data_IF_788457606799
#
_entry.id   IF_788457606799
#
_cell.length_a   1.000
_cell.length_b   1.000
_cell.length_c   1.000
_cell.angle_alpha   90.00
_cell.angle_beta   90.00
_cell.angle_gamma   90.00
#
_symmetry.space_group_name_H-M   'P 1'
#
loop_
_entity.id
_entity.type
_entity.pdbx_description
1 polymer ?
#
# COMPACT_ATOMS: atom_id res chain seq x y z
N UNK A 1 8.82 -8.76 -3.86
CA UNK A 1 10.10 -7.94 -4.27
C UNK A 1 10.59 -7.41 -3.25
N UNK A 2 11.96 -7.37 -3.76
CA UNK A 2 13.34 -7.36 -2.78
C UNK A 2 13.63 -6.18 -2.77
N UNK A 3 13.54 -6.29 -0.96
CA UNK A 3 13.88 -4.43 -0.45
C UNK A 3 15.09 -4.18 -0.63
N UNK A 4 15.72 -2.91 -1.39
CA UNK A 4 17.12 -2.38 -0.92
C UNK A 4 17.37 -2.87 0.47
N UNK A 5 16.78 -2.68 1.53
CA UNK A 5 17.09 -2.78 2.88
C UNK A 5 17.28 -4.34 3.24
N UNK A 6 16.81 -5.14 2.21
CA UNK A 6 16.80 -6.58 2.51
C UNK A 6 18.34 -6.87 1.83
N UNK A 7 18.63 -6.35 1.12
CA UNK A 7 20.38 -6.91 0.48
C UNK A 7 21.02 -6.45 1.35
N UNK A 8 20.89 -4.67 2.37
CA UNK A 8 21.65 -4.69 3.27
C UNK A 8 22.05 -5.34 4.77
N UNK A 9 21.18 -6.17 4.54
CA UNK A 9 21.21 -7.01 5.89
C UNK A 9 21.23 -8.53 5.66
N UNK A 10 21.22 -9.59 4.48
CA UNK A 10 21.55 -10.38 3.81
C UNK A 10 23.24 -10.81 4.48
N UNK A 11 22.88 -12.13 4.61
CA UNK A 11 24.97 -12.29 5.07
C UNK A 11 25.42 -13.37 4.20
N UNK A 12 24.70 -13.06 2.98
CA UNK A 12 25.31 -14.26 2.14
C UNK A 12 26.56 -13.25 1.63
N UNK A 13 26.75 -11.67 1.73
CA UNK A 13 27.51 -10.49 1.33
C UNK A 13 28.30 -10.66 2.39
N UNK A 14 29.58 -10.47 1.92
CA UNK A 14 30.77 -10.05 3.00
C UNK A 14 30.09 -8.54 3.54
N UNK A 15 30.84 -8.75 5.00
CA UNK A 15 30.40 -7.26 5.86
C UNK A 15 30.69 -6.39 5.51
N UNK A 16 31.93 -6.02 4.48
CA UNK A 16 32.43 -4.66 4.49
C UNK A 16 31.53 -4.24 3.20
N UNK A 17 31.40 -5.08 1.94
CA UNK A 17 30.24 -4.74 0.82
C UNK A 17 29.34 -3.95 1.74
N UNK A 18 28.30 -5.02 2.93
CA UNK A 18 27.18 -4.31 3.37
C UNK A 18 27.32 -3.08 3.97
N UNK A 19 28.28 -3.08 5.03
CA UNK A 19 28.65 -1.73 5.31
C UNK A 19 28.82 -0.74 4.36
N UNK A 20 29.51 -0.71 2.90
CA UNK A 20 28.89 0.41 1.98
C UNK A 20 27.35 0.56 2.32
N UNK A 21 26.39 0.07 2.31
CA UNK A 21 25.41 0.32 1.94
C UNK A 21 25.06 1.36 3.20
N UNK A 22 25.53 0.90 4.41
CA UNK A 22 24.44 1.05 5.23
C UNK A 22 25.96 2.78 6.23
N UNK A 23 26.66 3.05 5.22
CA UNK A 23 27.69 4.38 6.03
C UNK A 23 27.34 5.03 6.89
N UNK A 24 27.76 5.66 7.90
CA UNK A 24 27.99 6.68 8.70
C UNK A 24 27.48 7.43 8.06
N UNK A 25 25.90 8.35 8.25
CA UNK A 25 25.68 9.99 7.50
C UNK A 25 24.35 8.96 6.24
N UNK A 26 24.06 9.86 5.34
CA UNK A 26 23.56 9.57 4.24
C UNK A 26 23.94 8.37 3.26
N UNK A 27 22.94 7.21 4.00
CA UNK A 27 22.84 5.43 3.59
C UNK A 27 23.40 5.65 1.92
N UNK A 28 24.50 4.97 1.32
CA UNK A 28 24.18 4.77 -0.19
C UNK A 28 23.02 4.05 -0.87
N UNK A 29 22.16 3.56 -0.23
CA UNK A 29 20.82 3.37 -0.55
C UNK A 29 20.27 4.71 -0.66
N UNK A 30 20.07 5.88 0.83
CA UNK A 30 19.51 7.02 0.12
C UNK A 30 19.67 7.45 -1.14
N UNK A 31 21.19 7.55 -0.86
CA UNK A 31 21.66 8.65 -1.86
C UNK A 31 21.47 7.88 -3.70
N UNK A 32 21.02 6.40 -3.57
CA UNK A 32 20.74 5.54 -5.27
C UNK A 32 19.22 6.30 -5.15
N UNK A 33 18.30 5.61 -3.84
CA UNK A 33 16.92 6.73 -4.27
C UNK A 33 16.60 8.20 -4.62
N UNK A 34 17.66 8.95 -3.90
CA UNK A 34 17.16 10.11 -4.36
C UNK A 34 17.52 10.70 -5.99
N UNK A 35 18.86 9.85 -5.97
CA UNK A 35 19.27 10.03 -7.71
C UNK A 35 18.69 9.46 -8.19
N UNK A 36 17.18 8.46 -8.20
CA UNK A 36 16.29 7.91 -9.16
C UNK A 36 15.15 8.44 -8.86
N UNK A 37 14.96 9.51 -8.31
CA UNK A 37 13.81 10.66 -7.86
C UNK A 37 13.74 11.96 -9.13
N UNK A 38 14.87 11.96 -8.93
CA UNK A 38 16.29 13.38 -9.30
C UNK A 38 16.12 13.18 -10.86
N UNK A 39 16.40 11.80 -11.28
CA UNK A 39 15.96 11.67 -12.35
C UNK A 39 14.89 11.55 -13.30
N UNK A 40 13.33 11.22 -12.54
CA UNK A 40 12.37 10.76 -12.92
C UNK A 40 11.81 12.52 -12.85
N UNK A 41 12.34 13.22 -12.03
CA UNK A 41 12.03 14.49 -11.54
C UNK A 41 12.46 15.65 -13.15
N UNK A 42 13.55 15.25 -13.76
CA UNK A 42 14.38 15.53 -14.64
C UNK A 42 13.69 15.27 -15.67
N UNK A 43 13.17 14.30 -16.29
CA UNK A 43 12.73 13.56 -17.35
C UNK A 43 11.16 14.85 -17.41
N UNK A 44 10.84 14.90 -16.43
CA UNK A 44 9.04 15.82 -16.66
C UNK A 44 9.61 17.10 -16.81
N UNK A 45 10.46 17.87 -16.61
CA UNK A 45 10.80 19.24 -16.79
C UNK A 45 11.34 19.85 -18.28
N UNK A 46 11.71 19.05 -18.91
CA UNK A 46 12.38 19.00 -20.45
C UNK A 46 11.31 18.84 -21.65
N UNK A 47 10.88 20.56 -21.20
CA UNK A 47 9.92 20.97 -21.97
C UNK A 47 9.09 21.03 -23.97
N UNK A 48 10.00 19.70 -24.34
CA UNK A 48 10.36 19.49 -25.53
C UNK A 48 10.52 17.81 -26.04
N UNK A 49 9.99 16.83 -25.03
CA UNK A 49 10.15 14.87 -25.72
C UNK A 49 10.66 14.30 -24.12
N UNK A 50 9.56 13.74 -23.71
CA UNK A 50 9.85 12.89 -23.26
C UNK A 50 10.34 11.60 -23.91
N UNK A 51 12.07 11.93 -23.21
CA UNK A 51 12.88 11.01 -23.71
C UNK A 51 13.19 9.96 -23.12
N UNK A 52 12.40 8.79 -22.93
CA UNK A 52 12.06 7.52 -21.65
C UNK A 52 13.00 6.77 -21.58
N UNK A 53 14.17 6.80 -23.31
CA UNK A 53 15.38 6.47 -23.18
C UNK A 53 16.26 6.70 -22.13
N UNK A 54 16.64 8.03 -22.20
CA UNK A 54 17.59 8.97 -21.67
C UNK A 54 16.89 8.57 -19.82
N UNK A 55 15.83 8.85 -19.80
CA UNK A 55 15.45 8.14 -18.75
C UNK A 55 16.17 6.78 -18.32
N UNK A 56 15.80 5.89 -19.10
CA UNK A 56 16.02 4.31 -18.78
C UNK A 56 17.67 4.47 -18.46
N UNK A 57 18.70 5.29 -19.59
CA UNK A 57 19.78 5.55 -19.35
C UNK A 57 20.72 5.41 -17.74
N UNK A 58 19.47 6.94 -17.43
CA UNK A 58 19.64 7.41 -15.69
C UNK A 58 19.42 6.59 -15.43
N UNK A 59 18.27 5.75 -14.88
CA UNK A 59 17.84 4.85 -14.05
C UNK A 59 19.14 3.52 -14.36
N UNK A 60 19.34 3.17 -15.44
CA UNK A 60 20.51 1.66 -15.10
C UNK A 60 21.79 2.44 -15.00
N UNK A 61 21.85 3.62 -15.24
CA UNK A 61 23.46 4.04 -14.63
C UNK A 61 23.26 4.34 -13.18
N UNK A 62 22.64 4.89 -12.37
CA UNK A 62 22.07 4.89 -10.89
C UNK A 62 22.89 4.05 -10.04
N UNK A 63 22.61 2.64 -9.82
CA UNK A 63 23.90 1.78 -9.09
C UNK A 63 25.51 2.28 -9.54
N UNK A 64 25.73 2.30 -11.03
CA UNK A 64 26.78 3.02 -10.98
C UNK A 64 27.42 3.29 -10.85
N UNK A 65 26.62 5.17 -10.70
CA UNK A 65 27.18 6.65 -10.38
C UNK A 65 27.13 6.16 -8.78
N UNK A 66 26.37 5.61 -7.55
CA UNK A 66 26.57 5.88 -6.40
C UNK A 66 27.53 4.52 -5.83
N UNK A 67 28.21 4.37 -6.46
CA UNK A 67 28.98 3.15 -6.18
C UNK A 67 30.29 3.81 -6.60
N UNK A 68 30.23 4.86 -6.90
CA UNK A 68 31.81 5.24 -7.96
C UNK A 68 32.35 4.99 -9.13
N UNK A 69 31.41 4.66 -10.05
CA UNK A 69 31.09 5.10 -11.49
C UNK A 69 30.70 5.94 -12.03
N UNK A 70 31.59 6.73 -12.54
CA UNK A 70 30.99 7.83 -13.25
C UNK A 70 31.42 7.97 -14.54
N UNK A 71 32.51 7.15 -15.37
CA UNK A 71 31.92 7.24 -16.63
C UNK A 71 30.83 7.24 -18.07
N UNK A 72 29.87 7.11 -17.19
CA UNK A 72 28.33 7.07 -17.96
C UNK A 72 27.79 7.90 -17.46
N UNK A 73 27.77 8.69 -16.26
CA UNK A 73 27.26 10.11 -15.91
C UNK A 73 27.12 11.28 -16.82
N UNK A 74 26.06 11.72 -17.58
CA UNK A 74 25.73 13.19 -18.06
C UNK A 74 26.79 14.21 -17.25
N UNK A 75 26.96 15.22 -17.97
CA UNK A 75 28.12 15.68 -17.41
C UNK A 75 27.50 16.57 -16.26
N UNK A 76 25.89 16.93 -16.90
CA UNK A 76 25.11 17.55 -16.44
C UNK A 76 24.39 17.10 -14.79
N UNK A 77 24.70 15.81 -14.55
CA UNK A 77 24.07 14.91 -13.56
C UNK A 77 25.40 14.84 -12.86
N UNK A 78 26.82 14.28 -12.95
CA UNK A 78 27.68 14.21 -12.28
C UNK A 78 29.07 14.88 -12.58
N UNK A 79 29.64 15.82 -11.38
CA UNK A 79 31.11 16.16 -12.19
C UNK A 79 32.12 15.53 -11.12
N UNK A 80 32.11 14.25 -10.22
CA UNK A 80 32.80 13.50 -9.42
C UNK A 80 33.42 12.39 -10.89
N UNK A 81 34.56 12.43 -9.76
CA UNK A 81 35.87 11.76 -11.03
C UNK A 81 36.11 10.13 -10.28
N UNK A 82 35.86 8.82 -10.53
CA UNK A 82 36.03 7.64 -10.36
C UNK A 82 36.52 7.38 -8.69
N UNK A 83 36.29 6.36 -8.00
CA UNK A 83 36.36 5.54 -6.75
C UNK A 83 36.81 4.65 -6.95
N UNK A 84 37.94 4.02 -7.29
CA UNK A 84 38.29 2.65 -7.36
C UNK A 84 38.24 1.98 -6.39
N UNK A 85 37.79 2.32 -5.04
CA UNK A 85 38.25 1.69 -3.26
C UNK A 85 36.78 1.11 -3.16
N UNK A 86 35.93 1.73 -3.96
CA UNK A 86 34.18 1.30 -3.18
C UNK A 86 34.28 0.60 -4.87
N UNK A 87 34.34 0.44 -5.39
CA UNK A 87 34.35 -0.26 -6.77
C UNK A 87 34.67 -1.60 -6.67
N UNK A 88 35.77 -1.71 -6.53
CA UNK A 88 36.54 -3.12 -6.35
C UNK A 88 35.91 -3.91 -5.35
N UNK A 89 35.60 -3.72 -4.53
CA UNK A 89 34.60 -4.19 -3.26
C UNK A 89 33.12 -4.83 -3.36
N UNK A 90 32.43 -3.56 -4.34
CA UNK A 90 31.24 -3.96 -4.71
C UNK A 90 31.05 -5.04 -5.69
N UNK A 91 32.24 -5.03 -7.02
CA UNK A 91 31.83 -5.99 -7.84
C UNK A 91 32.58 -7.07 -7.59
N UNK A 92 33.38 -7.53 -6.59
CA UNK A 92 33.70 -8.62 -6.09
C UNK A 92 32.70 -9.41 -5.41
N UNK A 93 32.20 -8.68 -4.80
CA UNK A 93 30.82 -8.96 -3.76
C UNK A 93 29.77 -9.37 -4.26
N UNK A 94 29.50 -9.07 -6.26
CA UNK A 94 28.51 -10.04 -6.86
C UNK A 94 26.87 -8.77 -6.12
N UNK A 95 27.12 -7.74 -5.08
CA UNK A 95 26.11 -6.87 -4.74
C UNK A 95 25.44 -6.07 -5.48
N UNK A 96 26.97 -5.64 -6.30
CA UNK A 96 25.90 -4.50 -7.52
C UNK A 96 24.72 -5.60 -8.46
N UNK A 97 24.91 -6.29 -8.57
CA UNK A 97 24.19 -6.90 -9.50
C UNK A 97 22.58 -7.10 -8.83
N UNK A 98 22.95 -7.75 -7.74
CA UNK A 98 21.28 -7.76 -6.55
C UNK A 98 20.96 -6.75 -6.93
N UNK A 99 21.12 -5.19 -6.56
CA UNK A 99 20.66 -4.27 -6.99
C UNK A 99 20.76 -3.76 -8.18
N UNK A 100 21.01 -4.40 -9.25
CA UNK A 100 20.57 -4.15 -10.41
C UNK A 100 19.63 -5.08 -10.54
N UNK A 101 19.06 -5.90 -10.55
CA UNK A 101 17.61 -6.58 -10.38
C UNK A 101 16.73 -5.81 -9.65
N UNK A 102 16.88 -5.50 -9.06
CA UNK A 102 15.80 -4.29 -8.24
C UNK A 102 15.73 -2.98 -8.79
N UNK A 103 17.05 -2.50 -10.04
CA UNK A 103 16.40 -1.10 -10.34
C UNK A 103 16.43 -1.30 -12.15
N UNK A 104 16.29 -3.08 -12.50
CA UNK A 104 16.04 -3.66 -13.67
C UNK A 104 14.64 -3.29 -14.05
N UNK A 105 13.70 -3.66 -13.23
CA UNK A 105 12.26 -3.09 -13.64
C UNK A 105 11.79 -1.74 -13.70
N UNK A 106 12.39 -1.19 -12.63
CA UNK A 106 12.16 0.50 -12.96
C UNK A 106 12.82 1.20 -14.23
N UNK A 107 13.85 0.57 -14.43
CA UNK A 107 14.42 0.87 -16.28
C UNK A 107 13.38 0.81 -17.53
N UNK A 108 12.83 -0.80 -16.98
CA UNK A 108 11.76 -1.46 -18.41
C UNK A 108 10.66 -0.58 -18.10
N UNK A 109 10.14 -0.32 -16.81
CA UNK A 109 9.18 0.73 -16.99
C UNK A 109 9.53 2.07 -17.33
N UNK A 110 10.42 2.57 -18.03
CA UNK A 110 11.02 3.75 -17.72
C UNK A 110 9.97 5.11 -18.75
N UNK A 111 9.26 4.42 -19.81
CA UNK A 111 8.36 5.15 -20.23
C UNK A 111 7.19 5.38 -19.78
N UNK A 112 6.70 4.30 -18.90
CA UNK A 112 5.13 4.43 -18.04
C UNK A 112 5.88 5.54 -16.44
N UNK A 113 6.87 5.65 -16.01
CA UNK A 113 7.72 6.73 -15.43
C UNK A 113 7.27 8.11 -15.83
N UNK A 114 8.33 8.38 -17.01
CA UNK A 114 8.16 9.09 -17.69
C UNK A 114 6.89 10.03 -17.88
N UNK A 115 5.86 9.22 -18.36
CA UNK A 115 4.32 9.50 -18.45
C UNK A 115 3.49 9.89 -17.11
N UNK A 116 4.08 9.66 -16.14
CA UNK A 116 2.95 9.20 -14.62
C UNK A 116 2.27 8.23 -15.26
N UNK A 117 2.07 7.36 -16.00
CA UNK A 117 0.88 5.92 -16.39
C UNK A 117 1.26 5.17 -15.25
N UNK A 118 0.04 4.92 -14.08
CA UNK A 118 -0.14 4.13 -13.28
C UNK A 118 -0.99 2.59 -14.40
N UNK A 119 0.18 1.99 -14.25
CA UNK A 119 -0.44 0.37 -14.92
C UNK A 119 -1.58 -0.34 -14.53
N UNK A 120 -2.37 0.82 -13.36
CA UNK A 120 -3.29 0.22 -12.00
C UNK A 120 -4.08 1.45 -11.71
N UNK A 121 -5.06 1.89 -12.90
CA UNK A 121 -5.62 3.25 -12.13
C UNK A 121 -6.63 3.13 -11.58
N UNK A 122 -7.18 1.56 -11.48
CA UNK A 122 -8.35 0.81 -10.61
C UNK A 122 -7.97 0.70 -9.19
N UNK A 123 -7.11 -0.11 -9.31
CA UNK A 123 -6.00 -0.03 -7.85
C UNK A 123 -5.51 1.08 -7.46
N UNK A 124 -5.45 2.12 -8.08
CA UNK A 124 -5.19 3.79 -7.30
C UNK A 124 -6.23 4.43 -6.65
N UNK A 125 -7.32 4.03 -7.61
CA UNK A 125 -8.67 4.23 -7.02
C UNK A 125 -9.16 3.98 -5.46
N UNK A 126 -9.10 2.05 -6.10
CA UNK A 126 -9.60 1.51 -4.64
C UNK A 126 -8.53 1.53 -3.51
N UNK A 127 -7.38 1.95 -3.51
CA UNK A 127 -6.56 2.53 -2.47
C UNK A 127 -7.25 3.97 -1.73
N UNK A 128 -7.98 5.17 -2.96
CA UNK A 128 -8.32 6.25 -2.24
C UNK A 128 -9.53 5.70 -1.53
N UNK A 129 -10.47 4.80 -1.94
CA UNK A 129 -11.85 4.80 -1.38
C UNK A 129 -11.57 4.14 -0.10
N UNK A 130 -10.66 2.99 0.05
CA UNK A 130 -10.08 2.41 1.44
C UNK A 130 -9.56 3.31 1.96
N UNK A 131 -8.79 4.43 2.13
CA UNK A 131 -8.42 5.31 2.51
C UNK A 131 -10.03 6.08 3.12
N UNK A 132 -10.72 6.47 2.21
CA UNK A 132 -11.52 7.28 2.63
C UNK A 132 -12.51 6.54 3.48
N UNK A 133 -12.94 4.97 3.19
CA UNK A 133 -13.55 4.16 3.95
C UNK A 133 -12.50 4.11 5.57
N UNK A 134 -11.59 4.81 5.80
CA UNK A 134 -11.30 4.59 6.81
C UNK A 134 -10.35 3.36 7.30
N UNK A 135 -10.42 2.26 6.67
CA UNK A 135 -9.72 0.99 7.06
C UNK A 135 -10.66 -0.10 7.97
N UNK A 136 -10.42 -0.78 8.69
CA UNK A 136 -10.61 -1.71 9.79
C UNK A 136 -11.05 -0.89 11.11
N UNK A 137 -11.08 0.62 11.06
CA UNK A 137 -11.46 1.29 12.21
C UNK A 137 -12.50 1.75 12.67
N UNK A 138 -13.40 1.13 13.53
CA UNK A 138 -14.51 1.75 13.63
C UNK A 138 -15.02 2.51 13.41
N UNK A 139 -16.54 2.43 12.55
CA UNK A 139 -17.07 3.49 12.16
C UNK A 139 -17.79 4.13 13.10
N UNK A 140 -17.65 5.21 14.03
CA UNK A 140 -18.47 5.95 14.99
C UNK A 140 -20.12 7.07 14.10
N UNK A 141 -20.50 6.87 12.67
CA UNK A 141 -21.02 7.70 12.45
C UNK A 141 -22.21 7.18 11.55
N UNK A 142 -23.27 7.50 11.87
CA UNK A 142 -24.78 7.43 10.75
C UNK A 142 -24.63 6.81 9.58
N UNK A 143 -26.06 6.62 9.11
CA UNK A 143 -26.36 6.20 7.84
C UNK A 143 -25.84 6.78 6.82
N UNK A 144 -25.53 6.45 5.61
CA UNK A 144 -24.87 7.00 4.38
C UNK A 144 -23.47 7.70 4.48
N UNK A 145 -23.12 6.90 5.25
CA UNK A 145 -21.18 7.13 5.88
C UNK A 145 -20.67 6.40 4.79
N UNK A 146 -20.86 5.43 4.18
CA UNK A 146 -20.20 4.35 3.08
C UNK A 146 -20.31 5.27 1.66
N UNK A 147 -21.40 5.66 1.34
CA UNK A 147 -22.26 5.97 -0.13
C UNK A 147 -21.16 6.98 -0.70
N UNK A 148 -20.76 8.09 0.58
CA UNK A 148 -20.46 9.39 0.50
C UNK A 148 -18.79 9.05 0.20
N UNK A 149 -18.10 8.38 0.89
CA UNK A 149 -16.75 8.12 0.95
C UNK A 149 -16.11 7.65 -0.67
N UNK A 150 -16.67 6.84 -1.51
CA UNK A 150 -16.33 6.69 -2.79
C UNK A 150 -16.58 8.00 -3.87
N UNK A 151 -17.54 8.57 -3.58
CA UNK A 151 -17.61 10.08 -4.32
C UNK A 151 -16.51 10.94 -3.64
N UNK A 152 -15.84 10.69 -2.55
CA UNK A 152 -15.06 11.57 -1.90
C UNK A 152 -13.58 11.37 -2.72
N UNK A 153 -13.68 9.94 -2.51
CA UNK A 153 -12.41 9.20 -3.28
C UNK A 153 -12.27 9.67 -4.74
N UNK A 154 -13.19 9.94 -5.45
CA UNK A 154 -13.66 9.77 -6.96
C UNK A 154 -13.08 11.45 -7.00
N UNK A 155 -13.33 12.79 -6.62
CA UNK A 155 -13.26 13.85 -6.38
C UNK A 155 -11.45 14.11 -5.75
N UNK A 156 -10.87 13.26 -5.36
CA UNK A 156 -9.40 12.81 -5.21
C UNK A 156 -8.85 12.06 -6.11
N UNK A 157 -8.99 11.50 -6.78
CA UNK A 157 -9.01 11.19 -8.01
C UNK A 157 -8.58 12.16 -9.28
N UNK A 158 -9.60 12.75 -9.31
CA UNK A 158 -9.48 13.41 -10.30
C UNK A 158 -9.32 14.78 -9.93
N UNK A 159 -9.63 15.44 -8.97
CA UNK A 159 -8.61 16.91 -8.67
C UNK A 159 -7.96 17.34 -7.76
N UNK A 160 -7.16 15.56 -7.26
CA UNK A 160 -5.98 15.63 -6.73
C UNK A 160 -6.27 15.71 -5.28
N UNK A 161 -4.92 15.38 -3.96
CA UNK A 161 -5.48 15.29 -2.65
C UNK A 161 -6.24 16.61 -1.69
N UNK A 162 -5.85 18.35 -2.65
CA UNK A 162 -6.17 19.24 -2.05
C UNK A 162 -7.88 19.46 -2.54
N UNK A 163 -8.33 18.94 -3.20
CA UNK A 163 -9.51 19.08 -3.68
C UNK A 163 -10.73 19.80 -2.94
N UNK A 164 -10.64 19.05 -1.53
CA UNK A 164 -11.06 19.56 -0.67
C UNK A 164 -11.04 21.23 0.34
N UNK A 165 -9.76 21.52 -0.09
CA UNK A 165 -9.52 23.17 0.26
C UNK A 165 -9.79 24.26 -0.86
N UNK A 166 -10.00 23.92 -2.24
CA UNK A 166 -11.00 24.81 -3.35
C UNK A 166 -12.26 24.71 -2.52
N UNK A 167 -13.28 23.64 -2.18
CA UNK A 167 -14.41 23.67 -2.33
C UNK A 167 -14.89 24.26 -0.50
N UNK A 168 -13.81 24.20 0.04
CA UNK A 168 -14.32 24.16 1.63
C UNK A 168 -13.84 25.80 1.66
N UNK A 169 -12.87 26.85 0.71
CA UNK A 169 -12.23 27.57 0.71
C UNK A 169 -13.78 28.69 -0.14
N UNK A 170 -14.69 27.77 -0.86
CA UNK A 170 -15.46 28.93 -1.75
C UNK A 170 -16.77 28.91 -1.10
N UNK A 171 -17.26 27.67 -0.37
CA UNK A 171 -18.04 26.98 0.31
C UNK A 171 -17.80 28.08 1.88
N UNK A 172 -17.15 27.88 2.61
CA UNK A 172 -17.14 28.59 3.82
C UNK A 172 -15.94 30.24 2.94
N UNK A 173 -17.00 31.28 3.07
CA UNK A 173 -16.48 32.63 2.84
C UNK A 173 -16.10 33.06 4.42
N UNK A 174 -14.43 32.94 4.07
CA UNK A 174 -13.88 33.16 5.82
C UNK A 174 -14.40 32.55 7.04
N UNK A 175 -15.36 31.24 6.99
CA UNK A 175 -15.62 30.96 7.93
C UNK A 175 -14.15 30.41 9.52
N UNK A 176 -14.77 30.60 10.64
CA UNK A 176 -13.71 30.63 11.42
C UNK A 176 -13.46 28.68 11.63
N UNK A 177 -14.32 27.71 11.32
CA UNK A 177 -14.42 26.48 11.25
C UNK A 177 -13.77 25.67 10.15
N UNK A 178 -13.33 26.01 9.35
CA UNK A 178 -12.26 25.84 7.94
C UNK A 178 -11.08 26.46 8.81
N UNK A 179 -10.92 27.86 9.26
CA UNK A 179 -9.59 28.41 9.73
C UNK A 179 -8.92 27.27 10.96
N UNK A 180 -10.19 26.75 11.98
CA UNK A 180 -9.91 25.62 12.94
C UNK A 180 -9.84 24.55 12.63
N UNK A 181 -10.13 23.74 11.48
CA UNK A 181 -9.05 22.75 10.82
C UNK A 181 -8.14 22.94 10.34
N UNK A 182 -7.99 23.70 9.76
CA UNK A 182 -6.63 24.50 9.01
C UNK A 182 -5.31 24.69 9.97
N UNK A 183 -5.52 25.18 10.90
CA UNK A 183 -4.99 24.95 12.09
C UNK A 183 -4.05 24.06 13.11
N UNK A 184 -5.61 23.48 12.79
CA UNK A 184 -5.43 21.97 13.69
C UNK A 184 -4.28 20.64 12.84
N UNK A 185 -4.65 20.60 10.93
CA UNK A 185 -3.83 20.21 10.59
C UNK A 185 -2.69 20.18 10.39
N UNK A 186 -2.59 21.53 10.22
CA UNK A 186 -0.88 22.29 10.22
C UNK A 186 -0.31 22.02 11.06
N UNK A 187 -0.52 22.10 12.34
CA UNK A 187 -0.22 21.39 14.14
C UNK A 187 -0.02 20.27 14.35
N UNK A 188 -0.44 19.47 13.13
CA UNK A 188 -0.16 17.63 13.50
C UNK A 188 0.62 17.61 12.28
N UNK A 189 0.97 18.42 11.21
CA UNK A 189 2.15 18.27 10.49
C UNK A 189 3.72 18.64 11.17
N UNK A 190 3.56 19.60 11.90
CA UNK A 190 4.32 20.41 12.50
C UNK A 190 4.80 19.43 13.98
N UNK A 191 3.82 18.74 14.68
CA UNK A 191 3.89 17.79 15.39
C UNK A 191 4.37 16.60 14.92
N UNK A 192 4.36 15.96 13.64
CA UNK A 192 4.47 14.89 13.08
C UNK A 192 6.27 14.85 12.70
N UNK A 193 6.64 16.48 12.13
CA UNK A 193 8.21 16.23 12.11
C UNK A 193 9.10 16.43 13.78
N UNK A 194 8.25 16.43 14.97
CA UNK A 194 9.13 16.95 16.30
C UNK A 194 8.58 15.54 17.28
N UNK A 195 8.04 14.53 16.81
CA UNK A 195 7.74 12.93 17.67
C UNK A 195 7.96 12.01 16.91
N UNK A 196 8.82 11.52 16.28
CA UNK A 196 9.06 10.03 16.14
C UNK A 196 10.09 9.33 16.79
N UNK A 197 10.37 9.63 18.32
CA UNK A 197 10.73 8.92 19.19
C UNK A 197 10.44 7.76 19.32
N UNK A 198 10.82 6.66 18.37
CA UNK A 198 9.70 5.33 19.12
C UNK A 198 9.73 4.86 20.45
N UNK A 199 9.07 5.43 21.26
CA UNK A 199 8.88 4.55 22.25
C UNK A 199 7.78 3.39 21.93
N UNK A 200 8.18 2.53 21.08
CA UNK A 200 8.22 0.84 21.28
C UNK A 200 9.03 0.48 22.38
N UNK A 201 8.37 1.16 23.62
CA UNK A 201 8.27 -0.25 24.60
C UNK A 201 7.71 -1.37 24.15
N UNK A 202 9.16 -2.18 23.87
CA UNK A 202 8.47 -3.80 23.72
C UNK A 202 7.45 -3.53 24.97
N UNK A 203 6.14 -3.91 24.63
CA UNK A 203 5.37 -4.61 25.68
C UNK A 203 6.07 -6.05 25.20
N UNK A 204 6.59 -6.37 26.41
CA UNK A 204 6.82 -7.83 26.87
C UNK A 204 5.12 -8.35 26.10
N UNK A 205 5.26 -9.21 25.23
CA UNK A 205 3.98 -9.96 24.75
C UNK A 205 3.52 -10.34 25.65
N UNK A 206 2.28 -10.01 26.30
CA UNK A 206 1.57 -10.45 27.62
C UNK A 206 1.76 -11.88 27.31
N UNK A 207 2.51 -12.45 28.28
CA UNK A 207 2.11 -13.95 28.53
C UNK A 207 0.45 -13.66 28.53
N UNK A 208 -0.35 -14.19 27.57
CA UNK A 208 -1.66 -14.05 27.47
C UNK A 208 -2.59 -14.17 28.89
N UNK A 209 -3.71 -13.75 28.74
CA UNK A 209 -4.84 -13.22 29.66
C UNK A 209 -5.12 -15.19 29.50
N UNK A 210 -5.85 -15.16 30.99
CA UNK A 210 -6.41 -16.07 31.19
C UNK A 210 -7.46 -16.74 30.06
N UNK A 211 -8.34 -16.02 29.69
CA UNK A 211 -9.11 -16.61 28.51
C UNK A 211 -8.44 -16.72 27.46
N UNK A 212 -7.23 -16.42 26.91
CA UNK A 212 -6.15 -15.89 25.49
C UNK A 212 -4.99 -15.95 25.79
N UNK A 213 -4.15 -17.10 25.22
CA UNK A 213 -2.70 -17.49 25.26
C UNK A 213 -2.51 -19.10 26.24
N UNK A 214 -1.20 -19.56 25.40
CA UNK A 214 -0.63 -20.98 25.77
C UNK A 214 -1.09 -21.29 27.35
N UNK A 215 -1.11 -20.57 27.94
CA UNK A 215 -1.41 -20.83 29.92
C UNK A 215 -2.96 -20.75 29.65
N UNK A 216 -3.94 -21.04 28.96
CA UNK A 216 -5.84 -20.23 28.84
C UNK A 216 -5.99 -21.66 29.08
N UNK A 217 -7.50 -21.86 30.58
CA UNK A 217 -7.97 -22.87 30.78
C UNK A 217 -8.59 -23.48 29.71
N UNK A 218 -8.59 -24.83 29.47
CA UNK A 218 -9.83 -25.40 28.78
C UNK A 218 -10.40 -24.87 27.86
N UNK A 219 -10.03 -25.16 26.66
CA UNK A 219 -11.69 -24.69 26.11
C UNK A 219 -13.16 -24.36 26.63
N UNK A 220 -13.68 -23.67 26.14
CA UNK A 220 -14.98 -23.37 27.07
C UNK A 220 -15.94 -24.33 26.76
N UNK A 221 -15.98 -25.07 25.51
CA UNK A 221 -17.32 -26.66 24.89
C UNK A 221 -16.55 -27.37 26.10
N UNK A 222 -17.21 -28.08 26.93
CA UNK A 222 -17.12 -29.50 26.77
C UNK A 222 -17.00 -30.59 25.85
N UNK A 223 -16.24 -31.43 25.98
CA UNK A 223 -15.39 -32.60 24.99
C UNK A 223 -16.28 -32.85 23.75
N UNK A 224 -17.35 -33.41 24.64
CA UNK A 224 -18.51 -33.94 23.72
C UNK A 224 -19.04 -32.92 22.36
N UNK A 225 -19.04 -31.82 23.08
CA UNK A 225 -19.36 -30.86 22.19
C UNK A 225 -18.30 -30.65 21.61
N UNK A 226 -17.63 -30.15 21.46
CA UNK A 226 -16.64 -30.28 20.80
C UNK A 226 -16.35 -30.80 19.63
N UNK A 227 -16.48 -32.33 19.79
CA UNK A 227 -16.52 -33.40 19.24
C UNK A 227 -17.51 -33.31 18.02
N UNK A 228 -18.72 -32.96 18.58
CA UNK A 228 -19.79 -32.36 18.02
C UNK A 228 -19.72 -31.59 16.41
N UNK A 229 -18.82 -30.50 16.88
CA UNK A 229 -18.08 -29.43 15.95
C UNK A 229 -17.06 -30.19 15.15
N UNK A 230 -16.62 -30.59 15.41
CA UNK A 230 -15.54 -31.78 14.70
C UNK A 230 -16.06 -32.12 13.15
N UNK A 231 -17.02 -33.23 13.88
CA UNK A 231 -17.79 -34.18 13.28
C UNK A 231 -18.61 -33.00 12.06
N UNK A 232 -18.99 -31.97 12.35
CA UNK A 232 -20.00 -30.62 11.66
C UNK A 232 -18.83 -30.59 10.83
N UNK A 233 -17.92 -29.71 11.27
CA UNK A 233 -16.85 -29.39 10.05
C UNK A 233 -16.38 -30.20 9.31
N UNK A 234 -16.28 -31.75 9.79
CA UNK A 234 -15.61 -33.02 8.75
C UNK A 234 -16.88 -33.13 7.77
N UNK A 235 -18.07 -32.95 8.34
CA UNK A 235 -19.27 -33.10 7.68
C UNK A 235 -18.93 -31.97 6.59
N UNK A 236 -18.53 -30.98 6.83
CA UNK A 236 -18.92 -29.50 6.13
C UNK A 236 -17.53 -29.47 4.75
N UNK A 237 -16.50 -30.28 5.11
CA UNK A 237 -15.21 -30.29 4.59
C UNK A 237 -15.64 -31.28 3.35
N UNK A 238 -16.51 -32.44 3.31
CA UNK A 238 -16.73 -33.71 2.54
C UNK A 238 -18.08 -33.25 1.85
N UNK A 239 -18.57 -32.19 2.13
CA UNK A 239 -19.55 -31.55 1.18
C UNK A 239 -19.15 -30.53 -0.11
N UNK A 240 -18.78 -31.47 -0.88
CA UNK A 240 -18.43 -30.55 -2.80
C UNK A 240 -19.50 -30.29 -3.26
N UNK A 241 -20.51 -30.23 -2.88
CA UNK A 241 -21.94 -29.37 -2.96
C UNK A 241 -22.04 -27.85 -2.43
N UNK A 242 -20.92 -27.90 -0.84
CA UNK A 242 -21.12 -26.53 -0.65
C UNK A 242 -20.33 -25.17 -1.29
N UNK A 243 -19.31 -25.69 -1.97
CA UNK A 243 -18.14 -25.15 -2.86
C UNK A 243 -19.27 -23.38 -3.44
N UNK A 244 -20.48 -23.51 -3.92
CA UNK A 244 -21.51 -22.63 -4.01
C UNK A 244 -21.71 -21.40 -3.17
N UNK A 245 -21.55 -21.77 -2.23
CA UNK A 245 -21.87 -21.31 -1.08
C UNK A 245 -20.93 -20.10 -0.37
N UNK A 246 -19.57 -19.74 -1.24
CA UNK A 246 -18.36 -18.94 -1.22
C UNK A 246 -18.99 -17.72 -2.40
N UNK A 247 -19.62 -17.04 -2.27
CA UNK A 247 -19.73 -15.63 -3.04
C UNK A 247 -18.23 -15.20 -4.09
N UNK A 248 -18.72 -15.98 -5.63
CA UNK A 248 -17.50 -15.50 -6.39
C UNK A 248 -18.19 -14.24 -7.48
N UNK A 249 -17.63 -13.00 -7.49
CA UNK A 249 -17.58 -12.35 -7.97
C UNK A 249 -18.23 -12.65 -9.90
N UNK A 250 -19.38 -12.56 -10.48
CA UNK A 250 -19.78 -13.31 -11.73
C UNK A 250 -19.35 -11.64 -12.44
N UNK A 251 -18.59 -12.26 -13.52
CA UNK A 251 -18.17 -11.53 -14.51
C UNK A 251 -19.15 -11.35 -15.66
N UNK A 252 -20.23 -10.25 -16.34
CA UNK A 252 -20.50 -10.27 -18.06
C UNK A 252 -19.21 -10.60 -18.69
N UNK A 253 -20.03 -11.56 -19.83
CA UNK A 253 -18.86 -12.60 -20.65
C UNK A 253 -18.66 -11.69 -21.26
N UNK A 254 -19.47 -10.55 -21.87
CA UNK A 254 -19.35 -9.69 -23.21
C UNK A 254 -18.84 -8.56 -22.09
N UNK A 255 -19.04 -7.97 -20.89
CA UNK A 255 -18.84 -6.93 -20.98
C UNK A 255 -17.89 -6.59 -19.61
N UNK A 256 -16.95 -6.61 -19.33
CA UNK A 256 -15.97 -7.13 -18.36
C UNK A 256 -15.94 -5.84 -16.87
N UNK A 257 -16.69 -4.87 -17.13
CA UNK A 257 -16.75 -3.82 -16.02
C UNK A 257 -18.07 -4.34 -15.54
N UNK A 258 -19.08 -5.10 -16.32
CA UNK A 258 -20.32 -5.04 -15.27
C UNK A 258 -19.65 -6.88 -14.07
N UNK A 259 -20.28 -7.17 -13.19
CA UNK A 259 -20.02 -7.87 -12.29
C UNK A 259 -21.12 -8.00 -11.59
N UNK A 260 -21.87 -9.29 -11.01
CA UNK A 260 -22.73 -9.49 -10.11
C UNK A 260 -22.53 -10.72 -9.01
N UNK A 261 -23.35 -10.71 -7.58
CA UNK A 261 -22.41 -11.66 -6.89
C UNK A 261 -23.39 -11.72 -6.19
N UNK A 262 -24.23 -13.04 -6.75
CA UNK A 262 -26.04 -13.45 -6.07
C UNK A 262 -25.78 -13.63 -4.65
N UNK A 263 -26.72 -13.33 -3.71
CA UNK A 263 -26.61 -14.10 -2.78
C UNK A 263 -26.81 -15.27 -2.47
N UNK A 264 -27.33 -15.80 -3.24
CA UNK A 264 -27.42 -17.58 -3.39
C UNK A 264 -28.43 -17.62 -5.14
N UNK A 265 -27.04 -18.80 -5.57
CA UNK A 265 -28.05 -19.54 -6.99
C UNK A 265 -28.35 -20.89 -6.24
N UNK A 266 -29.83 -20.88 -6.88
CA UNK A 266 -30.28 -22.20 -6.96
C UNK A 266 -29.62 -23.88 -7.44
N UNK A 267 -29.63 -24.76 -6.76
CA UNK A 267 -28.70 -25.95 -7.05
C UNK A 267 -28.91 -26.26 -8.82
N UNK A 268 -30.01 -26.14 -9.66
CA UNK A 268 -30.23 -26.25 -10.72
C UNK A 268 -29.44 -25.31 -11.78
N UNK A 269 -28.96 -24.22 -11.08
CA UNK A 269 -28.33 -23.31 -12.13
C UNK A 269 -29.17 -21.98 -12.61
N UNK A 270 -30.79 -22.21 -12.37
CA UNK A 270 -31.64 -22.02 -13.39
C UNK A 270 -32.32 -20.65 -12.36
N UNK A 271 -31.70 -20.46 -11.31
CA UNK A 271 -32.00 -19.36 -10.80
C UNK A 271 -31.59 -18.71 -9.78
N UNK A 272 -31.74 -16.95 -9.03
CA UNK A 272 -30.83 -16.12 -8.21
C UNK A 272 -31.88 -15.90 -7.53
N UNK A 273 -31.57 -16.34 -6.14
CA UNK A 273 -32.14 -15.77 -4.75
C UNK A 273 -31.55 -14.53 -4.31
N UNK A 274 -31.90 -13.51 -4.07
CA UNK A 274 -31.69 -12.29 -3.14
C UNK A 274 -32.11 -11.92 -1.76
N UNK A 275 -31.46 -12.24 -0.90
CA UNK A 275 -31.74 -12.03 0.70
C UNK A 275 -31.85 -11.01 0.91
N UNK A 276 -33.35 -10.07 1.55
CA UNK A 276 -33.36 -9.01 1.82
C UNK A 276 -34.04 -8.99 3.27
N UNK A 277 -33.24 -9.10 4.08
CA UNK A 277 -33.35 -8.64 5.80
C UNK A 277 -33.97 -7.56 6.09
N UNK A 278 -35.26 -7.44 6.30
CA UNK A 278 -35.82 -6.15 6.68
C UNK A 278 -35.93 -6.19 7.97
N UNK A 279 -35.26 -5.17 8.06
CA UNK A 279 -34.75 -4.76 9.60
C UNK A 279 -36.05 -5.32 10.90
N UNK A 280 -36.50 -5.43 12.16
CA UNK A 280 -37.76 -5.54 12.51
C UNK A 280 -38.27 -4.32 12.38
N UNK A 281 -39.41 -4.22 12.38
CA UNK A 281 -40.33 -3.09 12.38
C UNK A 281 -40.56 -3.29 14.17
N UNK A 282 -39.37 -1.99 14.70
CA UNK A 282 -40.01 -1.50 16.25
C UNK A 282 -40.91 -1.55 16.11
N UNK A 283 -41.62 -2.67 17.35
CA UNK A 283 -43.44 -2.22 17.65
C UNK A 283 -43.26 -0.88 18.49
N UNK A 284 -43.60 0.15 17.50
CA UNK A 284 -43.95 1.20 19.08
C UNK A 284 -44.87 1.09 19.54
N UNK A 285 -44.34 0.34 21.03
CA UNK A 285 -45.54 0.21 22.14
C UNK A 285 -46.25 2.14 21.96
N UNK A 286 -47.37 1.68 22.08
CA UNK A 286 -48.23 2.97 22.08
C UNK A 286 -48.65 2.70 24.04
N UNK A 287 -48.51 3.63 24.69
CA UNK A 287 -48.18 4.15 26.01
C UNK A 287 -49.99 4.12 25.84
N UNK A 288 -50.81 3.41 26.95
CA UNK A 288 -52.02 3.56 26.70
C UNK A 288 -52.11 4.57 28.79
#
# INVERSE_FOLDING_TARGET
MHNTSEVATNKRFPLDARKLLTGKGVSRIERLVKGIITAIKRSFNKNNGLDSDVLRQDLLNAPYHVFGYHKNCGETFCKKKDDDNVRHIIYKSGLLEEIQKIVDPMARNSNLLAYIQTTNEAQRFMSLVAKCAGGKRINFTKRNSYTTRPYAAALEHTCGPSWHLSVCKRSAHNSATFRIFEKRRLRQLVKGSKSKKSRYSRRKRDAGDFDYGPNCAQPDLKPAELKKCEEFLNRLGNDKQQKAYFSVVYMHSSNPFLGANPDRINNDGKGILEIKCLSPVRESKFKN
#
